data_IF_610742253074
#
_entry.id   IF_610742253074
#
_cell.length_a   1.000
_cell.length_b   1.000
_cell.length_c   1.000
_cell.angle_alpha   90.00
_cell.angle_beta   90.00
_cell.angle_gamma   90.00
#
_symmetry.space_group_name_H-M   'P 1'
#
loop_
_entity.id
_entity.type
_entity.pdbx_description
1 polymer ?
#
# COMPACT_ATOMS: atom_id res chain seq x y z
N UNK A 1 68.52 10.68 1.51
CA UNK A 1 68.21 10.94 -0.08
C UNK A 1 66.70 10.82 0.02
N UNK A 2 66.17 9.37 -0.15
CA UNK A 2 64.56 9.78 0.16
C UNK A 2 63.76 10.57 0.83
N UNK A 3 64.06 11.06 1.64
CA UNK A 3 62.86 11.76 2.32
C UNK A 3 62.99 13.40 1.42
N UNK A 4 64.33 13.87 0.95
CA UNK A 4 64.37 15.00 -0.15
C UNK A 4 63.69 15.17 -1.17
N UNK A 5 63.60 13.58 -2.13
CA UNK A 5 62.98 13.90 -3.00
C UNK A 5 61.64 13.77 -2.75
N UNK A 6 60.98 12.95 -1.64
CA UNK A 6 59.65 13.19 -1.27
C UNK A 6 59.22 14.53 -0.71
N UNK A 7 60.33 15.15 0.20
CA UNK A 7 59.74 17.10 -0.04
C UNK A 7 59.68 17.79 -1.50
N UNK A 8 60.12 17.24 -2.22
CA UNK A 8 60.69 18.22 -3.97
C UNK A 8 59.65 17.58 -4.35
N UNK A 9 59.12 16.30 -4.05
CA UNK A 9 57.14 16.01 -5.15
C UNK A 9 55.93 16.84 -4.32
N UNK A 10 55.95 16.79 -3.07
CA UNK A 10 55.15 17.28 -2.47
C UNK A 10 55.27 19.18 -2.66
N UNK A 11 56.60 19.41 -2.76
CA UNK A 11 56.37 20.98 -3.15
C UNK A 11 55.77 21.26 -4.69
N UNK A 12 55.96 20.15 -5.84
CA UNK A 12 55.84 20.45 -6.61
C UNK A 12 53.90 20.51 -6.95
N UNK A 13 53.37 19.15 -6.00
CA UNK A 13 52.10 19.31 -6.05
C UNK A 13 51.45 20.27 -5.53
N UNK A 14 51.94 20.74 -4.51
CA UNK A 14 51.78 21.97 -3.81
C UNK A 14 51.73 23.28 -4.50
N UNK A 15 52.58 23.38 -5.38
CA UNK A 15 52.53 24.41 -6.63
C UNK A 15 51.28 24.37 -7.60
N UNK A 16 51.32 23.29 -7.85
CA UNK A 16 49.94 22.98 -9.07
C UNK A 16 48.59 23.22 -8.28
N UNK A 17 48.70 22.84 -7.16
CA UNK A 17 47.60 22.87 -6.81
C UNK A 17 46.76 24.41 -6.37
N UNK A 18 48.21 25.67 -5.52
CA UNK A 18 47.81 26.38 -5.50
C UNK A 18 47.55 27.32 -6.59
N UNK A 19 48.40 26.60 -8.30
CA UNK A 19 47.84 27.21 -9.28
C UNK A 19 46.40 27.24 -9.92
N UNK A 20 46.03 25.62 -9.53
CA UNK A 20 44.38 25.31 -10.27
C UNK A 20 43.62 25.76 -9.19
N UNK A 21 43.97 26.41 -8.27
CA UNK A 21 43.03 27.08 -6.81
C UNK A 21 43.06 28.27 -7.36
N UNK A 22 43.87 28.82 -7.67
CA UNK A 22 43.50 30.54 -8.04
C UNK A 22 43.03 30.94 -9.42
N UNK A 23 42.84 30.17 -10.28
CA UNK A 23 42.15 29.70 -11.72
C UNK A 23 40.89 29.30 -11.24
N UNK A 24 40.61 28.57 -10.33
CA UNK A 24 39.22 28.57 -10.44
C UNK A 24 38.25 29.41 -9.30
N UNK A 25 39.28 30.39 -8.58
CA UNK A 25 38.53 31.54 -7.94
C UNK A 25 38.71 32.64 -8.95
N UNK A 26 39.77 32.50 -10.20
CA UNK A 26 39.55 33.62 -11.19
C UNK A 26 37.84 33.17 -12.11
N UNK A 27 37.44 31.71 -12.22
CA UNK A 27 36.54 31.42 -12.50
C UNK A 27 35.27 31.99 -11.65
N UNK A 28 35.24 31.58 -10.89
CA UNK A 28 34.34 31.90 -9.79
C UNK A 28 33.92 33.49 -9.82
N UNK A 29 35.26 34.07 -9.82
CA UNK A 29 34.88 35.69 -9.71
C UNK A 29 34.52 36.53 -11.10
N UNK A 30 34.54 35.60 -12.07
CA UNK A 30 33.77 35.94 -13.04
C UNK A 30 32.34 35.42 -13.28
N UNK A 31 32.21 34.55 -12.63
CA UNK A 31 30.40 33.98 -12.66
C UNK A 31 29.71 34.84 -12.17
N UNK A 32 29.87 35.41 -10.77
CA UNK A 32 29.09 36.41 -9.72
C UNK A 32 28.97 37.64 -11.32
N UNK A 33 29.79 37.91 -11.87
CA UNK A 33 29.33 38.53 -12.77
C UNK A 33 28.54 38.48 -14.08
N UNK A 34 27.71 37.48 -14.05
CA UNK A 34 26.84 36.46 -15.03
C UNK A 34 25.70 37.20 -14.33
N UNK A 35 24.56 38.43 -14.51
CA UNK A 35 23.17 38.50 -14.18
C UNK A 35 22.47 37.23 -15.40
N UNK A 36 22.08 36.10 -13.97
CA UNK A 36 21.39 34.73 -14.47
C UNK A 36 20.40 35.36 -15.34
N UNK A 37 20.30 35.09 -17.10
CA UNK A 37 18.95 34.29 -17.48
C UNK A 37 18.65 32.97 -17.11
N UNK A 38 17.15 33.17 -16.48
CA UNK A 38 16.92 31.77 -15.92
C UNK A 38 16.64 30.69 -17.07
N UNK A 39 17.49 29.52 -16.74
CA UNK A 39 17.35 28.24 -17.37
C UNK A 39 18.36 27.66 -18.14
N UNK A 40 19.53 27.02 -17.00
CA UNK A 40 20.27 26.17 -17.51
C UNK A 40 20.55 25.24 -16.37
N UNK A 41 20.18 23.80 -16.29
CA UNK A 41 20.43 23.00 -15.15
C UNK A 41 21.99 22.65 -14.74
N UNK A 42 21.87 22.39 -13.39
CA UNK A 42 22.96 22.08 -12.71
C UNK A 42 23.65 21.01 -13.46
N UNK A 43 24.66 21.05 -13.78
CA UNK A 43 25.90 20.10 -14.28
C UNK A 43 26.22 19.84 -12.54
N UNK A 44 26.21 18.47 -11.98
CA UNK A 44 26.81 18.06 -10.76
C UNK A 44 28.07 17.47 -11.41
N UNK A 45 29.62 17.82 -10.83
CA UNK A 45 30.43 17.56 -11.15
C UNK A 45 31.24 16.57 -10.26
N UNK A 46 31.81 15.26 -10.57
CA UNK A 46 31.99 13.84 -9.98
C UNK A 46 33.37 14.32 -8.76
N UNK A 47 33.67 15.47 -9.09
CA UNK A 47 35.54 15.44 -8.57
C UNK A 47 35.54 15.39 -6.80
N UNK A 48 34.19 16.58 -6.76
CA UNK A 48 34.40 17.11 -5.17
C UNK A 48 34.82 15.51 -4.02
N UNK A 49 34.38 14.72 -4.44
CA UNK A 49 34.00 13.50 -3.44
C UNK A 49 35.50 12.77 -3.53
N UNK A 50 36.45 12.93 -3.94
CA UNK A 50 38.08 12.41 -3.86
C UNK A 50 38.74 13.13 -3.26
N UNK A 51 38.24 14.37 -3.19
CA UNK A 51 39.09 15.24 -2.61
C UNK A 51 38.81 15.74 -0.36
N UNK A 52 37.99 15.35 -0.58
CA UNK A 52 38.05 15.38 0.97
C UNK A 52 38.29 13.81 1.59
N UNK A 53 38.26 12.99 1.08
CA UNK A 53 38.92 11.36 1.35
C UNK A 53 40.44 11.82 2.45
N UNK A 54 40.82 12.56 1.19
CA UNK A 54 42.86 12.94 1.49
C UNK A 54 42.88 13.93 2.96
N UNK A 55 42.07 14.44 2.59
CA UNK A 55 42.02 15.80 3.98
C UNK A 55 41.80 14.86 5.27
N UNK A 56 40.81 13.89 5.49
CA UNK A 56 40.98 12.63 6.32
C UNK A 56 41.81 12.14 7.14
N UNK A 57 42.52 12.12 6.29
CA UNK A 57 44.35 11.42 6.18
C UNK A 57 45.61 12.32 7.13
N UNK A 58 44.89 13.48 6.49
CA UNK A 58 45.84 14.75 7.53
C UNK A 58 45.40 14.55 9.20
N UNK A 59 44.17 14.02 9.45
CA UNK A 59 44.58 14.23 10.70
C UNK A 59 44.84 13.41 11.74
N UNK A 60 45.41 13.73 13.36
CA UNK A 60 46.20 13.29 14.25
C UNK A 60 45.42 11.55 14.80
N UNK A 61 45.93 10.60 15.07
CA UNK A 61 45.39 9.73 14.97
C UNK A 61 44.57 9.35 16.41
N UNK A 62 44.46 10.03 17.24
CA UNK A 62 43.17 10.19 18.12
C UNK A 62 41.92 10.97 18.01
N UNK A 63 42.57 11.96 17.03
CA UNK A 63 41.14 12.34 15.94
C UNK A 63 40.09 11.24 15.12
N UNK A 64 41.16 9.99 14.80
CA UNK A 64 40.20 8.94 13.67
C UNK A 64 39.76 8.16 14.33
N UNK A 65 40.06 8.30 15.83
CA UNK A 65 39.40 6.75 16.45
C UNK A 65 38.02 7.59 16.91
N UNK A 66 38.05 8.51 17.05
CA UNK A 66 36.71 9.28 17.94
C UNK A 66 35.62 9.58 16.82
N UNK A 67 36.53 10.28 15.51
CA UNK A 67 35.49 10.06 14.55
C UNK A 67 34.44 8.47 14.03
N UNK A 68 35.64 7.92 13.78
CA UNK A 68 35.08 6.36 13.79
C UNK A 68 34.14 6.07 14.94
N UNK A 69 34.28 6.04 15.94
CA UNK A 69 33.99 5.51 17.25
C UNK A 69 32.24 6.42 17.14
N UNK A 70 32.28 7.38 16.60
CA UNK A 70 30.99 8.23 16.94
C UNK A 70 30.25 8.02 15.12
N UNK A 71 30.86 7.55 13.95
CA UNK A 71 30.10 7.09 12.86
C UNK A 71 29.50 5.37 13.53
N UNK A 72 30.00 4.72 14.17
CA UNK A 72 29.71 3.34 14.59
C UNK A 72 28.28 3.68 15.42
N UNK A 73 28.57 5.11 16.25
CA UNK A 73 27.86 4.95 17.04
C UNK A 73 26.46 5.81 16.38
N UNK A 74 26.38 6.57 15.79
CA UNK A 74 25.46 6.83 14.83
C UNK A 74 24.59 5.85 13.63
N UNK A 75 25.18 4.80 12.86
CA UNK A 75 24.81 4.42 12.34
C UNK A 75 24.17 3.02 13.21
N UNK A 76 24.54 2.47 14.51
CA UNK A 76 23.55 1.76 15.48
C UNK A 76 22.33 2.60 16.12
N UNK A 77 22.59 3.82 16.18
CA UNK A 77 21.30 4.30 16.20
C UNK A 77 20.68 4.44 15.64
N UNK A 78 21.02 5.14 13.88
CA UNK A 78 19.59 4.42 12.57
C UNK A 78 19.11 3.46 13.01
N UNK A 79 19.75 2.24 12.90
CA UNK A 79 19.61 1.00 13.08
C UNK A 79 18.74 0.42 13.81
N UNK A 80 19.42 1.06 15.45
CA UNK A 80 17.81 0.69 16.04
C UNK A 80 16.43 1.35 16.23
N UNK A 81 16.71 2.84 15.63
CA UNK A 81 15.56 3.73 15.13
C UNK A 81 14.62 2.95 13.98
N UNK A 82 15.10 2.89 12.93
CA UNK A 82 14.68 2.09 12.34
C UNK A 82 14.54 0.22 12.59
N UNK A 83 14.59 -0.62 12.95
CA UNK A 83 14.46 -1.31 13.82
C UNK A 83 13.46 -1.40 15.11
N UNK A 84 13.11 -0.21 15.15
CA UNK A 84 11.60 0.35 16.26
C UNK A 84 10.97 0.88 15.76
N UNK A 85 10.75 1.49 14.57
CA UNK A 85 10.10 2.07 14.09
C UNK A 85 8.97 0.64 12.93
N UNK A 86 10.08 -0.17 12.73
CA UNK A 86 9.14 -1.30 11.85
C UNK A 86 8.67 -2.57 13.10
N UNK A 87 9.40 -2.54 14.42
CA UNK A 87 8.49 -3.46 15.59
C UNK A 87 7.51 -2.60 15.46
N UNK A 88 7.10 -1.31 15.93
CA UNK A 88 5.88 -0.06 16.30
C UNK A 88 4.87 -0.46 15.17
N UNK A 89 5.55 -0.23 14.21
CA UNK A 89 4.21 -0.53 12.91
C UNK A 89 3.77 -1.79 13.08
N UNK A 90 4.32 -2.96 13.23
CA UNK A 90 4.24 -4.18 13.03
C UNK A 90 3.60 -4.10 14.32
N UNK A 91 4.22 -3.67 15.46
CA UNK A 91 3.13 -4.03 16.96
C UNK A 91 1.69 -3.09 16.68
N UNK A 92 1.81 -2.22 16.20
CA UNK A 92 0.68 -1.18 16.06
C UNK A 92 -0.28 -1.86 14.90
N UNK A 93 -0.13 -2.92 14.26
CA UNK A 93 -0.65 -3.16 12.70
C UNK A 93 -1.30 -4.72 13.97
N UNK A 94 -0.20 -5.05 15.14
CA UNK A 94 -1.13 -6.36 15.23
C UNK A 94 -1.61 -6.05 16.82
N UNK A 95 -1.82 -4.94 17.37
CA UNK A 95 -2.36 -4.12 18.53
C UNK A 95 -3.91 -3.51 17.45
N UNK A 96 -3.32 -3.31 16.14
CA UNK A 96 -4.72 -2.82 16.03
C UNK A 96 -5.51 -4.09 15.53
N UNK A 97 -4.86 -5.56 14.58
CA UNK A 97 -5.91 -6.12 13.95
C UNK A 97 -6.17 -6.91 15.35
N UNK A 98 -5.47 -7.15 16.57
CA UNK A 98 -5.80 -7.93 17.33
C UNK A 98 -6.70 -6.93 18.41
N UNK A 99 -6.89 -5.35 18.36
CA UNK A 99 -8.05 -5.13 19.21
C UNK A 99 -9.23 -5.13 18.19
N UNK A 100 -9.08 -4.74 17.12
CA UNK A 100 -10.37 -4.72 16.23
C UNK A 100 -10.69 -6.45 16.16
N UNK A 101 -10.23 -7.34 15.88
CA UNK A 101 -10.32 -8.92 16.32
C UNK A 101 -10.63 -9.28 18.09
N UNK A 102 -10.59 -8.04 19.03
CA UNK A 102 -10.91 -8.75 20.85
C UNK A 102 -11.83 -7.20 20.54
N UNK A 103 -11.96 -6.33 20.36
CA UNK A 103 -13.46 -5.68 20.17
C UNK A 103 -14.61 -6.25 19.42
N UNK A 104 -14.23 -7.31 18.63
CA UNK A 104 -15.56 -8.10 17.83
C UNK A 104 -15.74 -9.32 18.76
N UNK A 105 -14.57 -9.71 19.33
CA UNK A 105 -14.87 -10.94 20.78
C UNK A 105 -15.31 -10.72 21.98
N UNK A 106 -15.31 -9.30 22.83
CA UNK A 106 -15.63 -8.85 23.95
C UNK A 106 -17.20 -8.95 23.58
N UNK A 107 -17.90 -8.28 22.59
CA UNK A 107 -19.36 -8.45 22.75
C UNK A 107 -20.13 -9.89 22.94
N UNK A 108 -18.99 -11.11 22.80
CA UNK A 108 -19.79 -12.12 22.84
C UNK A 108 -19.82 -12.74 24.41
N UNK A 109 -18.65 -12.05 24.97
CA UNK A 109 -18.42 -11.82 26.69
C UNK A 109 -19.02 -11.21 27.69
N UNK A 110 -19.38 -9.62 27.16
CA UNK A 110 -19.88 -8.96 27.73
C UNK A 110 -21.18 -8.57 27.35
N UNK A 111 -21.49 -9.09 26.24
CA UNK A 111 -23.01 -9.20 25.95
C UNK A 111 -23.62 -10.21 26.96
N UNK A 112 -23.05 -11.39 26.55
CA UNK A 112 -24.00 -12.39 27.42
C UNK A 112 -23.65 -12.69 29.00
N UNK A 113 -22.66 -11.34 29.39
CA UNK A 113 -22.59 -11.02 31.33
C UNK A 113 -24.01 -10.08 31.70
N UNK A 114 -24.31 -9.56 30.32
CA UNK A 114 -25.21 -8.10 30.48
C UNK A 114 -26.72 -8.80 30.51
N UNK A 115 -26.49 -9.72 29.34
CA UNK A 115 -27.68 -10.71 29.25
C UNK A 115 -28.12 -11.61 30.41
N UNK A 116 -27.19 -12.51 31.10
CA UNK A 116 -27.26 -13.19 32.22
C UNK A 116 -27.61 -11.85 33.37
N UNK A 117 -26.75 -11.67 33.32
CA UNK A 117 -27.25 -10.22 34.73
C UNK A 117 -28.48 -9.68 34.43
N UNK A 118 -29.01 -10.07 33.64
CA UNK A 118 -30.51 -9.28 32.86
C UNK A 118 -31.40 -10.40 33.67
N UNK A 119 -31.46 -11.65 33.05
CA UNK A 119 -31.95 -12.51 33.54
C UNK A 119 -32.32 -13.17 34.71
N UNK A 120 -30.78 -12.64 35.65
CA UNK A 120 -30.84 -12.92 36.97
C UNK A 120 -31.81 -11.54 37.61
N UNK A 121 -31.59 -10.35 37.17
CA UNK A 121 -32.28 -9.66 37.87
C UNK A 121 -33.57 -9.55 37.74
N UNK A 122 -34.15 -9.72 36.76
CA UNK A 122 -35.62 -10.03 36.55
C UNK A 122 -35.97 -11.48 37.48
N UNK A 123 -35.96 -11.30 38.66
CA UNK A 123 -36.49 -12.20 39.51
C UNK A 123 -38.12 -13.29 39.18
N UNK A 124 -37.62 -14.34 39.10
CA UNK A 124 -39.40 -14.94 39.38
C UNK A 124 -40.18 -14.59 40.46
N UNK A 125 -41.19 -13.36 39.42
CA UNK A 125 -42.64 -12.48 40.41
C UNK A 125 -43.24 -12.31 39.11
N UNK A 126 -43.79 -13.67 38.03
CA UNK A 126 -45.16 -13.16 38.29
C UNK A 126 -45.82 -14.66 38.14
N UNK A 127 -46.60 -14.37 39.12
CA UNK A 127 -47.86 -15.52 39.32
C UNK A 127 -48.76 -15.57 38.08
N UNK A 128 -49.86 -16.77 37.99
CA UNK A 128 -50.51 -16.91 36.64
C UNK A 128 -51.92 -15.73 37.07
N UNK A 129 -52.03 -14.45 36.50
CA UNK A 129 -53.20 -13.76 36.23
C UNK A 129 -53.45 -13.42 35.09
N UNK A 130 -54.68 -13.98 34.37
CA UNK A 130 -55.84 -13.78 33.75
C UNK A 130 -55.74 -12.76 32.28
N UNK A 131 -55.58 -13.17 31.38
CA UNK A 131 -55.82 -13.18 29.74
C UNK A 131 -56.74 -12.05 29.76
N UNK A 132 -56.49 -10.77 29.56
CA UNK A 132 -57.19 -8.93 29.68
C UNK A 132 -56.47 -9.23 28.05
N UNK A 133 -57.08 -9.43 26.98
CA UNK A 133 -57.19 -9.32 25.71
C UNK A 133 -56.59 -7.69 25.21
N UNK A 134 -55.42 -7.46 24.86
CA UNK A 134 -55.24 -6.27 24.49
C UNK A 134 -55.31 -6.36 23.26
N UNK A 135 -55.74 -4.97 23.24
CA UNK A 135 -56.47 -4.14 21.67
C UNK A 135 -55.19 -4.28 20.42
N UNK A 136 -55.14 -5.09 20.20
CA UNK A 136 -54.39 -5.05 18.31
C UNK A 136 -53.95 -3.74 18.00
N UNK A 137 -52.91 -3.47 18.33
CA UNK A 137 -52.19 -2.18 18.17
C UNK A 137 -52.00 -1.70 16.84
N UNK A 138 -52.25 -0.69 16.40
CA UNK A 138 -52.17 -0.03 15.08
C UNK A 138 -50.69 0.17 14.57
N UNK A 139 -50.46 -0.69 13.46
CA UNK A 139 -49.27 -1.05 13.30
C UNK A 139 -48.73 0.28 12.56
N UNK A 140 -47.67 1.09 12.81
CA UNK A 140 -47.05 2.06 12.72
C UNK A 140 -46.47 1.54 11.15
N UNK A 141 -47.50 1.70 10.53
CA UNK A 141 -46.90 1.06 8.90
C UNK A 141 -46.08 1.90 8.32
N UNK A 142 -46.16 1.81 6.59
CA UNK A 142 -44.73 2.36 5.97
C UNK A 142 -44.45 3.76 5.77
N UNK A 143 -44.90 4.40 7.09
CA UNK A 143 -44.64 5.75 7.02
C UNK A 143 -43.45 5.82 7.84
N UNK A 144 -42.88 4.74 8.53
CA UNK A 144 -41.87 4.69 9.54
C UNK A 144 -40.69 4.09 8.22
N UNK A 145 -40.97 3.19 7.48
CA UNK A 145 -39.70 2.87 6.09
C UNK A 145 -39.58 3.84 5.75
N UNK A 146 -40.25 4.66 5.20
CA UNK A 146 -40.00 5.42 4.32
C UNK A 146 -39.53 6.82 4.56
N UNK A 147 -39.74 7.09 6.00
CA UNK A 147 -38.90 7.78 6.43
C UNK A 147 -37.30 7.83 7.18
N UNK A 148 -37.26 6.43 7.30
CA UNK A 148 -35.88 6.16 7.14
C UNK A 148 -35.44 6.31 5.61
N UNK A 149 -35.71 5.78 4.87
CA UNK A 149 -35.21 5.57 3.18
C UNK A 149 -34.78 6.98 2.97
N UNK A 150 -35.72 8.04 3.26
CA UNK A 150 -35.53 9.33 2.87
C UNK A 150 -34.10 10.15 3.81
N UNK A 151 -34.30 10.06 4.70
CA UNK A 151 -32.62 10.43 5.54
C UNK A 151 -31.29 9.10 5.05
N UNK A 152 -31.81 8.08 4.76
CA UNK A 152 -30.57 7.89 4.31
C UNK A 152 -30.31 8.31 2.70
N UNK A 153 -31.07 8.70 1.75
CA UNK A 153 -31.05 9.04 0.95
C UNK A 153 -30.14 10.40 0.58
N UNK A 154 -30.62 11.32 1.48
CA UNK A 154 -29.84 12.49 2.32
C UNK A 154 -28.60 12.14 3.02
N UNK A 155 -28.05 11.52 3.19
CA UNK A 155 -26.98 11.50 3.13
C UNK A 155 -25.88 10.57 2.54
N UNK A 156 -26.45 10.35 1.19
CA UNK A 156 -25.44 9.46 0.77
C UNK A 156 -24.56 10.10 -0.14
N UNK A 157 -25.04 11.62 -0.57
CA UNK A 157 -23.46 12.22 -1.46
C UNK A 157 -22.32 12.52 -0.53
N UNK A 158 -22.50 12.71 0.98
CA UNK A 158 -21.66 12.79 2.09
C UNK A 158 -20.67 11.62 1.55
N UNK A 159 -21.25 10.46 2.51
CA UNK A 159 -20.68 8.99 2.22
C UNK A 159 -19.33 8.73 0.68
N UNK A 160 -20.48 8.99 -0.23
CA UNK A 160 -20.21 8.72 -1.80
C UNK A 160 -18.55 10.12 -2.08
N UNK A 161 -18.49 11.02 -1.49
CA UNK A 161 -17.36 11.93 -1.61
C UNK A 161 -16.24 11.71 -0.68
N UNK A 162 -16.69 11.23 0.65
CA UNK A 162 -15.85 10.66 1.43
C UNK A 162 -15.12 9.23 1.22
N UNK A 163 -15.86 8.29 0.32
CA UNK A 163 -15.26 7.31 -0.20
C UNK A 163 -14.42 7.64 -1.65
N UNK A 164 -14.45 8.12 -2.06
CA UNK A 164 -13.58 8.72 -3.23
C UNK A 164 -12.47 9.55 -2.46
N UNK A 165 -12.47 10.18 -1.83
CA UNK A 165 -11.28 10.89 -1.01
C UNK A 165 -10.31 9.91 -0.47
N UNK A 166 -11.42 8.46 0.15
CA UNK A 166 -10.30 7.66 1.38
C UNK A 166 -9.86 7.17 -0.10
N UNK A 167 -10.54 6.74 -1.24
CA UNK A 167 -9.94 5.89 -2.52
C UNK A 167 -8.68 6.71 -2.86
N UNK A 168 -8.50 8.04 -3.21
CA UNK A 168 -7.74 8.92 -3.93
C UNK A 168 -6.62 9.44 -2.13
N UNK A 169 -6.69 9.08 -1.40
CA UNK A 169 -5.68 8.93 0.04
C UNK A 169 -4.82 8.29 -0.71
N UNK A 170 -4.36 7.26 -0.88
CA UNK A 170 -2.90 6.97 -0.67
C UNK A 170 -2.50 7.37 -1.75
N UNK A 171 -2.40 7.80 -2.68
CA UNK A 171 -1.84 9.39 -3.92
C UNK A 171 -1.23 10.28 -2.99
N UNK A 172 -2.39 10.72 -2.01
CA UNK A 172 -2.10 12.07 -1.51
C UNK A 172 -0.87 11.80 -0.05
N UNK A 173 -1.03 10.71 0.24
CA UNK A 173 -0.14 10.62 0.84
C UNK A 173 1.38 10.47 0.38
N UNK A 174 1.40 9.40 -0.65
CA UNK A 174 2.33 9.34 -1.50
C UNK A 174 3.04 10.82 -1.95
N UNK A 175 2.15 11.77 -2.17
CA UNK A 175 2.54 12.87 -2.71
C UNK A 175 3.30 13.87 -1.82
N UNK A 176 2.37 13.89 -0.73
CA UNK A 176 3.06 14.75 0.27
C UNK A 176 4.58 14.19 0.49
N UNK A 177 4.69 12.65 0.76
CA UNK A 177 5.75 12.26 1.17
C UNK A 177 7.05 12.59 0.38
N UNK A 178 6.49 12.13 -1.07
CA UNK A 178 7.69 12.43 -2.12
C UNK A 178 8.13 13.52 -2.36
N UNK A 179 6.84 14.79 -2.70
CA UNK A 179 7.31 15.97 -2.47
C UNK A 179 7.79 17.04 -1.01
N UNK A 180 7.46 16.29 0.21
CA UNK A 180 7.99 17.27 1.92
C UNK A 180 9.33 16.23 2.00
N UNK A 181 10.18 17.10 2.31
CA UNK A 181 11.25 16.93 2.97
C UNK A 181 11.52 15.49 3.80
N UNK A 182 10.75 14.71 3.93
CA UNK A 182 10.97 13.41 4.30
C UNK A 182 11.59 12.18 3.75
N UNK A 183 11.21 12.28 2.43
CA UNK A 183 12.15 12.39 1.28
C UNK A 183 12.07 10.21 1.20
N UNK A 184 11.12 9.64 1.84
CA UNK A 184 10.85 8.08 2.25
C UNK A 184 10.05 7.39 1.93
N UNK A 185 10.44 7.32 0.29
CA UNK A 185 9.44 6.32 0.01
C UNK A 185 9.04 4.90 0.92
N UNK A 186 9.77 4.84 0.89
CA UNK A 186 9.36 3.08 2.35
C UNK A 186 8.43 4.08 3.28
N UNK A 187 8.85 4.93 4.13
CA UNK A 187 7.82 5.42 5.26
C UNK A 187 6.24 5.68 4.85
N UNK A 188 6.15 6.48 3.49
CA UNK A 188 5.23 6.86 2.85
C UNK A 188 4.22 5.62 2.46
N UNK A 189 4.62 4.13 2.00
CA UNK A 189 4.12 2.78 1.87
C UNK A 189 3.84 2.71 3.32
N UNK A 190 4.23 2.87 4.11
CA UNK A 190 4.25 1.70 5.54
C UNK A 190 2.82 3.11 6.09
N UNK A 191 2.98 4.09 6.01
CA UNK A 191 1.90 4.82 6.44
C UNK A 191 0.73 4.52 5.80
N UNK A 192 0.93 4.77 4.34
CA UNK A 192 -0.25 4.87 3.77
C UNK A 192 -0.83 3.35 3.86
N UNK A 193 -0.53 2.17 3.75
CA UNK A 193 -0.89 1.50 4.19
C UNK A 193 -1.71 1.24 6.24
N UNK A 194 -1.28 1.55 6.82
CA UNK A 194 -1.68 1.98 8.45
C UNK A 194 -2.63 2.52 8.47
N UNK A 195 -2.86 3.90 8.16
CA UNK A 195 -3.50 5.20 7.79
C UNK A 195 -4.69 5.15 6.77
N UNK A 196 -4.03 4.79 5.45
CA UNK A 196 -5.46 4.60 4.58
C UNK A 196 -6.22 3.19 4.38
N UNK A 197 -5.20 2.42 4.36
CA UNK A 197 -5.97 0.75 4.17
C UNK A 197 -6.34 0.02 5.30
N UNK A 198 -5.87 0.52 6.46
CA UNK A 198 -6.42 -0.10 7.93
C UNK A 198 -7.29 0.81 8.62
N UNK A 199 -6.34 2.09 9.34
CA UNK A 199 -7.04 2.82 10.65
C UNK A 199 -8.31 3.20 10.16
N UNK A 200 -8.52 3.70 8.53
CA UNK A 200 -9.83 4.60 8.29
C UNK A 200 -11.22 3.64 8.23
N UNK A 201 -10.82 2.27 7.45
CA UNK A 201 -11.51 1.15 7.15
C UNK A 201 -12.07 1.25 8.63
N UNK A 202 -11.41 0.43 9.30
CA UNK A 202 -11.79 0.31 10.52
C UNK A 202 -12.64 1.34 11.36
N UNK A 203 -12.38 2.31 11.55
CA UNK A 203 -12.96 3.17 12.14
C UNK A 203 -14.37 3.57 11.22
N UNK A 204 -14.26 3.43 10.06
CA UNK A 204 -15.70 3.30 9.15
C UNK A 204 -16.42 2.32 9.66
N UNK A 205 -16.08 1.12 9.52
CA UNK A 205 -16.72 -0.24 9.57
C UNK A 205 -17.74 0.08 11.74
N UNK A 206 -16.26 -0.16 12.35
CA UNK A 206 -17.09 0.08 13.57
C UNK A 206 -18.01 1.81 14.04
N UNK A 207 -17.67 2.34 13.13
CA UNK A 207 -18.94 3.96 12.88
C UNK A 207 -20.37 3.29 12.32
N UNK A 208 -20.19 2.39 11.56
CA UNK A 208 -21.38 2.63 10.44
C UNK A 208 -22.47 1.34 11.23
N UNK A 209 -22.06 0.91 12.57
CA UNK A 209 -22.81 -0.36 13.15
C UNK A 209 -23.71 -1.03 13.01
N UNK A 210 -23.97 -1.31 11.68
CA UNK A 210 -25.14 -2.40 11.18
C UNK A 210 -24.23 -3.37 11.95
N UNK A 211 -25.49 -4.67 10.77
CA UNK A 211 -24.75 -6.17 10.71
C UNK A 211 -23.22 -6.55 9.46
N UNK A 212 -23.28 -4.87 9.24
CA UNK A 212 -22.10 -5.08 8.24
C UNK A 212 -20.83 -5.67 8.76
N UNK A 213 -20.58 -6.00 10.01
CA UNK A 213 -19.40 -7.04 10.34
C UNK A 213 -19.27 -8.05 9.58
N UNK A 214 -20.33 -9.21 10.25
CA UNK A 214 -20.81 -10.23 9.68
C UNK A 214 -20.66 -10.11 7.70
N UNK A 215 -20.95 -9.73 6.92
CA UNK A 215 -20.60 -9.43 5.77
C UNK A 215 -19.39 -9.18 5.28
N UNK A 216 -18.58 -8.42 6.17
CA UNK A 216 -17.09 -8.16 5.96
C UNK A 216 -16.27 -9.72 6.08
N UNK A 217 -16.90 -10.55 7.35
CA UNK A 217 -16.25 -11.93 7.72
C UNK A 217 -16.43 -12.85 6.67
N UNK A 218 -17.88 -12.81 6.58
CA UNK A 218 -18.16 -13.99 5.01
C UNK A 218 -17.17 -13.89 3.98
N UNK A 219 -17.17 -12.62 3.53
CA UNK A 219 -15.97 -12.72 2.06
C UNK A 219 -14.66 -13.09 2.51
N UNK A 220 -14.32 -12.95 3.76
CA UNK A 220 -13.09 -13.21 3.70
C UNK A 220 -12.51 -14.91 4.55
N UNK A 221 -13.96 -15.90 5.05
CA UNK A 221 -13.36 -17.00 5.61
C UNK A 221 -14.40 -18.20 4.49
N UNK A 222 -15.29 -17.53 3.42
CA UNK A 222 -15.73 -18.48 2.21
C UNK A 222 -15.39 -18.52 1.63
N UNK A 223 -14.37 -17.66 0.93
CA UNK A 223 -13.79 -17.77 0.08
C UNK A 223 -12.06 -18.75 -0.16
N UNK A 224 -12.28 -19.46 0.93
CA UNK A 224 -10.79 -20.14 1.84
C UNK A 224 -11.28 -22.00 1.53
N UNK A 225 -11.55 -22.26 -0.48
CA UNK A 225 -11.40 -23.42 -0.92
C UNK A 225 -10.35 -24.11 -1.56
N UNK A 226 -10.05 -24.96 -0.96
CA UNK A 226 -8.39 -25.93 -1.55
C UNK A 226 -8.39 -25.70 -3.18
N UNK A 227 -9.36 -25.89 -4.49
CA UNK A 227 -9.26 -24.94 -5.48
C UNK A 227 -8.72 -23.81 -5.73
N UNK A 228 -9.44 -22.96 -4.57
CA UNK A 228 -9.20 -21.02 -4.87
C UNK A 228 -7.16 -21.34 -4.28
N UNK A 229 -6.93 -22.12 -3.42
CA UNK A 229 -5.30 -21.83 -3.14
C UNK A 229 -4.50 -22.11 -4.60
N UNK A 230 -4.90 -23.57 -4.84
CA UNK A 230 -4.34 -24.05 -5.98
C UNK A 230 -4.19 -23.30 -6.98
N UNK A 231 -5.08 -22.69 -7.53
CA UNK A 231 -5.18 -21.45 -8.62
C UNK A 231 -4.74 -20.01 -8.11
N UNK A 232 -4.66 -19.42 -6.90
CA UNK A 232 -4.01 -18.74 -6.35
C UNK A 232 -2.59 -19.32 -6.67
N UNK A 233 -1.90 -20.21 -6.14
CA UNK A 233 -0.74 -20.37 -6.41
C UNK A 233 0.18 -20.61 -7.39
N UNK A 234 -0.86 -21.41 -9.03
CA UNK A 234 -0.26 -21.25 -10.22
C UNK A 234 -0.78 -20.02 -10.24
N UNK A 235 -1.21 -19.31 -10.03
CA UNK A 235 -1.53 -17.75 -10.76
C UNK A 235 -0.23 -16.77 -10.21
N UNK A 236 0.18 -16.96 -8.57
CA UNK A 236 1.40 -16.56 -8.50
C UNK A 236 2.36 -16.72 -8.86
N UNK A 237 2.58 -18.32 -8.86
CA UNK A 237 4.32 -19.20 -10.08
C UNK A 237 4.13 -18.26 -11.67
N UNK A 238 2.95 -18.34 -12.04
CA UNK A 238 3.00 -17.65 -13.03
C UNK A 238 3.16 -16.26 -13.57
N UNK A 239 2.83 -15.27 -12.86
CA UNK A 239 3.11 -13.68 -12.47
C UNK A 239 4.50 -13.69 -11.90
N UNK A 240 5.13 -14.35 -11.15
CA UNK A 240 6.39 -14.01 -10.36
C UNK A 240 7.42 -15.01 -11.91
N UNK A 241 7.27 -16.14 -12.43
CA UNK A 241 8.06 -16.30 -13.47
C UNK A 241 8.52 -15.44 -14.78
N UNK A 242 6.83 -14.87 -15.09
CA UNK A 242 6.55 -14.09 -16.11
C UNK A 242 7.39 -12.18 -16.43
N UNK A 243 6.96 -12.03 -14.72
CA UNK A 243 7.30 -10.76 -14.58
C UNK A 243 9.11 -10.61 -14.15
N UNK A 244 9.28 -11.68 -13.54
CA UNK A 244 10.94 -11.82 -13.87
C UNK A 244 11.60 -12.09 -14.73
N UNK A 245 11.42 -12.67 -15.88
CA UNK A 245 11.44 -13.01 -17.12
C UNK A 245 11.80 -11.39 -17.90
N UNK A 246 10.13 -11.02 -17.59
CA UNK A 246 10.16 -9.51 -18.39
C UNK A 246 11.14 -8.61 -17.73
N UNK A 247 11.03 -8.74 -16.45
CA UNK A 247 12.32 -7.63 -15.84
C UNK A 247 13.31 -7.81 -16.36
N UNK A 248 14.23 -9.35 -16.85
CA UNK A 248 15.67 -9.51 -16.98
C UNK A 248 15.95 -8.71 -18.72
N UNK A 249 14.61 -8.84 -19.13
CA UNK A 249 14.75 -8.87 -20.48
C UNK A 249 14.64 -7.22 -20.97
N UNK A 250 14.15 -6.60 -19.87
CA UNK A 250 13.79 -4.77 -20.05
C UNK A 250 14.63 -4.44 -19.90
N UNK A 251 15.53 -4.91 -18.71
CA UNK A 251 16.53 -4.30 -17.81
C UNK A 251 17.71 -3.42 -18.80
N UNK A 252 18.13 -2.43 -18.82
CA UNK A 252 18.89 -1.54 -19.12
C UNK A 252 20.52 -2.58 -19.12
N UNK A 253 20.64 -3.14 -20.25
CA UNK A 253 22.05 -3.59 -20.27
C UNK A 253 22.87 -2.84 -21.83
N UNK A 254 24.27 -3.04 -21.64
CA UNK A 254 25.15 -2.15 -22.40
C UNK A 254 24.36 -2.37 -24.06
N UNK A 255 24.14 -3.41 -24.27
CA UNK A 255 23.48 -4.44 -25.55
C UNK A 255 21.61 -3.85 -25.69
N UNK A 256 21.34 -3.41 -25.16
CA UNK A 256 19.70 -2.82 -24.95
C UNK A 256 19.66 -1.64 -24.97
N UNK A 257 20.60 -0.88 -25.11
CA UNK A 257 19.95 1.05 -24.69
C UNK A 257 19.40 1.39 -26.27
N UNK A 258 19.74 0.58 -27.42
CA UNK A 258 18.93 1.32 -28.44
C UNK A 258 17.13 0.73 -27.89
N UNK A 259 16.53 -0.05 -27.45
CA UNK A 259 15.14 -0.47 -27.15
C UNK A 259 14.87 0.73 -26.54
N UNK A 260 13.70 1.45 -27.23
CA UNK A 260 12.74 2.31 -26.48
C UNK A 260 12.19 2.40 -25.18
N UNK A 261 12.40 1.03 -24.61
CA UNK A 261 12.20 1.14 -23.46
C UNK A 261 12.75 0.11 -22.47
N UNK A 262 13.41 0.94 -21.88
CA UNK A 262 14.55 -0.12 -21.10
C UNK A 262 14.78 0.45 -19.39
N UNK A 263 14.79 -0.43 -18.84
CA UNK A 263 14.82 0.13 -17.09
C UNK A 263 16.25 0.13 -16.10
N UNK A 264 16.02 1.55 -16.20
CA UNK A 264 17.22 1.77 -15.93
C UNK A 264 17.66 1.42 -14.31
N UNK A 265 19.04 1.13 -13.90
CA UNK A 265 19.21 1.17 -12.37
C UNK A 265 18.69 2.10 -11.27
N UNK A 266 18.06 1.75 -10.40
CA UNK A 266 17.55 2.92 -9.71
C UNK A 266 18.22 2.97 -8.23
N UNK A 267 19.39 2.46 -8.43
CA UNK A 267 20.21 2.18 -7.47
C UNK A 267 20.88 3.74 -6.52
N UNK A 268 21.24 4.61 -6.78
CA UNK A 268 21.38 6.29 -6.14
C UNK A 268 19.93 6.70 -5.64
N UNK A 269 18.69 6.27 -6.00
CA UNK A 269 17.32 6.21 -5.73
C UNK A 269 17.27 5.58 -4.73
N UNK A 270 17.69 4.46 -4.33
CA UNK A 270 17.50 3.60 -3.43
C UNK A 270 17.54 3.80 -2.15
N UNK A 271 19.02 4.17 -2.09
CA UNK A 271 19.39 4.93 -0.29
C UNK A 271 18.78 6.23 -0.47
N UNK A 272 18.14 6.91 -0.88
CA UNK A 272 17.81 8.05 -0.66
C UNK A 272 16.30 7.72 -0.91
N UNK A 273 15.80 6.87 -0.89
CA UNK A 273 14.13 6.36 -0.40
C UNK A 273 14.17 5.81 0.42
N UNK A 274 15.27 5.30 1.56
CA UNK A 274 15.37 4.51 3.03
C UNK A 274 15.60 2.88 2.16
N UNK A 275 15.79 2.56 1.62
CA UNK A 275 16.61 1.62 1.03
C UNK A 275 17.74 1.40 1.63
N UNK A 276 18.51 2.06 2.07
CA UNK A 276 19.88 1.65 2.66
C UNK A 276 19.95 0.97 4.13
N UNK A 277 19.21 0.19 3.81
CA UNK A 277 18.90 -1.40 5.03
C UNK A 277 20.05 -2.69 4.96
N UNK A 278 20.26 -3.00 5.87
CA UNK A 278 20.81 -3.95 6.26
C UNK A 278 20.40 -5.29 5.67
N UNK A 279 20.91 -6.56 5.22
CA UNK A 279 20.18 -7.21 4.12
C UNK A 279 19.30 -8.19 5.00
N UNK A 280 18.94 -8.48 6.67
CA UNK A 280 18.06 -8.96 7.08
C UNK A 280 16.85 -7.70 6.80
N UNK A 281 17.01 -6.82 7.29
CA UNK A 281 15.83 -5.88 7.17
C UNK A 281 14.92 -5.79 5.42
N UNK A 282 15.77 -5.75 4.54
CA UNK A 282 15.52 -5.57 3.31
C UNK A 282 14.50 -6.96 3.06
N UNK A 283 14.81 -7.77 3.42
CA UNK A 283 14.49 -9.16 3.45
C UNK A 283 13.37 -9.34 3.99
N UNK A 284 13.13 -9.00 5.29
CA UNK A 284 12.37 -8.59 6.54
C UNK A 284 11.01 -7.75 5.52
N UNK A 285 11.51 -6.79 5.06
CA UNK A 285 10.74 -6.09 4.75
C UNK A 285 10.17 -6.35 3.04
N UNK A 286 10.85 -6.88 2.32
CA UNK A 286 10.36 -8.05 0.55
C UNK A 286 9.40 -9.02 1.27
N UNK A 287 9.49 -9.68 2.71
CA UNK A 287 8.53 -10.29 3.13
C UNK A 287 6.95 -9.71 3.15
N UNK A 288 7.43 -8.46 4.04
CA UNK A 288 6.33 -7.69 4.52
C UNK A 288 5.35 -7.39 2.91
N UNK A 289 6.36 -6.73 2.13
CA UNK A 289 5.70 -5.75 0.69
C UNK A 289 4.95 -6.99 -0.27
N UNK A 290 5.56 -8.62 -0.01
CA UNK A 290 5.24 -9.98 -0.76
C UNK A 290 3.98 -10.46 -0.32
N UNK A 291 4.04 -10.22 0.56
CA UNK A 291 3.16 -10.89 1.82
C UNK A 291 1.42 -10.43 2.34
N UNK A 292 2.39 -9.62 3.29
CA UNK A 292 1.24 -8.96 4.00
C UNK A 292 0.59 -7.89 3.30
N UNK A 293 1.78 -7.26 2.42
CA UNK A 293 0.96 -5.49 1.61
C UNK A 293 -0.29 -6.57 0.87
N UNK A 294 -0.26 -7.12 0.02
CA UNK A 294 -1.65 -8.19 -1.15
C UNK A 294 -2.93 -8.39 -0.09
N UNK A 295 -3.12 -8.91 1.00
CA UNK A 295 -3.26 -8.60 2.02
C UNK A 295 -4.65 -7.57 2.08
N UNK A 296 -3.33 -6.68 2.36
CA UNK A 296 -4.12 -5.12 3.28
C UNK A 296 -5.01 -4.66 1.90
N UNK A 297 -4.06 -4.48 0.86
CA UNK A 297 -4.55 -3.97 -0.58
C UNK A 297 -6.11 -4.40 -0.79
N UNK A 298 -5.75 -6.01 -1.32
CA UNK A 298 -7.06 -6.42 -1.92
C UNK A 298 -8.17 -6.08 -0.82
N UNK A 299 -7.90 -6.27 0.57
CA UNK A 299 -9.32 -5.89 1.61
C UNK A 299 -9.43 -4.46 1.42
N UNK A 300 -8.37 -3.70 1.60
CA UNK A 300 -9.03 -2.38 1.42
C UNK A 300 -9.92 -2.08 -0.53
N UNK A 301 -9.02 -2.49 -1.27
CA UNK A 301 -9.93 -2.27 -3.17
C UNK A 301 -10.70 -2.91 -2.81
N UNK A 302 -11.01 -4.01 -2.81
CA UNK A 302 -11.75 -5.16 -3.71
C UNK A 302 -13.07 -5.72 -2.70
N UNK A 303 -12.62 -5.94 -1.44
CA UNK A 303 -13.64 -5.81 -0.11
C UNK A 303 -13.90 -4.28 0.18
N UNK A 304 -13.37 -3.64 0.45
CA UNK A 304 -14.30 -2.91 1.49
C UNK A 304 -14.60 -1.08 0.29
N UNK A 305 -13.20 -1.17 -0.44
CA UNK A 305 -14.15 0.27 -1.57
C UNK A 305 -14.51 -0.11 -2.62
N UNK A 306 -14.62 -1.23 -3.13
CA UNK A 306 -15.43 -1.88 -4.18
C UNK A 306 -17.11 -2.03 -3.71
N UNK A 307 -17.10 -2.41 -2.47
CA UNK A 307 -18.30 -3.14 -1.96
C UNK A 307 -18.88 -1.16 -1.89
N UNK A 308 -18.25 -1.12 -1.11
CA UNK A 308 -19.06 1.07 -0.34
C UNK A 308 -18.91 1.77 -1.74
N UNK A 309 -18.18 1.86 -2.62
CA UNK A 309 -18.36 2.92 -3.72
C UNK A 309 -18.36 2.11 -4.86
N UNK A 310 -17.93 1.41 -5.33
CA UNK A 310 -18.37 0.26 -6.42
C UNK A 310 -19.87 -0.46 -7.13
N UNK A 311 -20.69 -0.67 -5.61
CA UNK A 311 -22.08 -1.04 -5.67
C UNK A 311 -23.09 0.47 -6.28
N UNK A 312 -22.16 1.37 -5.73
CA UNK A 312 -23.48 2.70 -5.48
C UNK A 312 -23.18 3.63 -6.79
N UNK A 313 -22.44 3.48 -7.67
CA UNK A 313 -22.71 4.61 -8.83
C UNK A 313 -23.06 4.12 -9.75
N UNK A 314 -23.95 2.99 -9.81
CA UNK A 314 -25.56 2.64 -10.43
C UNK A 314 -26.13 2.69 -9.87
N UNK A 315 -27.32 3.78 -10.04
CA UNK A 315 -28.90 3.03 -9.56
C UNK A 315 -29.21 2.01 -10.53
N UNK A 316 -29.68 1.09 -9.70
CA UNK A 316 -30.50 -0.23 -10.50
C UNK A 316 -31.78 0.46 -10.98
N UNK A 317 -31.64 1.00 -12.05
CA UNK A 317 -33.17 1.45 -12.50
C UNK A 317 -34.23 0.32 -12.30
N UNK A 318 -35.17 0.35 -11.36
CA UNK A 318 -35.80 -0.81 -11.94
C UNK A 318 -36.69 -0.74 -13.37
N UNK A 319 -36.14 -1.79 -13.75
CA UNK A 319 -36.58 -2.44 -15.08
C UNK A 319 -38.17 -2.29 -15.58
N UNK A 320 -38.31 -1.18 -15.89
CA UNK A 320 -39.59 -0.57 -16.46
C UNK A 320 -40.40 -1.77 -16.19
N UNK A 321 -41.42 -2.11 -15.37
CA UNK A 321 -42.39 -3.17 -15.81
C UNK A 321 -42.70 -4.22 -14.39
N UNK A 322 -41.55 -4.53 -13.53
CA UNK A 322 -41.46 -5.40 -12.68
C UNK A 322 -41.66 -4.81 -11.48
N UNK A 323 -43.24 -4.89 -10.76
CA UNK A 323 -43.41 -4.05 -9.53
C UNK A 323 -42.66 -4.44 -8.57
N UNK A 324 -41.80 -3.22 -8.26
CA UNK A 324 -40.61 -4.28 -7.20
C UNK A 324 -41.82 -4.44 -5.74
N UNK A 325 -41.95 -5.64 -5.37
CA UNK A 325 -42.68 -6.04 -4.47
C UNK A 325 -42.10 -5.03 -3.38
N UNK A 326 -43.05 -4.39 -2.77
CA UNK A 326 -43.35 -2.81 -1.94
C UNK A 326 -42.83 -3.93 -0.19
N UNK A 327 -42.83 -5.43 -0.07
CA UNK A 327 -42.29 -6.03 1.01
C UNK A 327 -41.19 -6.34 1.02
N UNK A 328 -40.11 -5.85 2.30
CA UNK A 328 -39.03 -6.07 2.75
C UNK A 328 -39.66 -7.76 3.32
N UNK A 329 -41.26 -7.43 3.44
CA UNK A 329 -41.79 -9.38 4.18
C UNK A 329 -41.27 -10.43 2.98
N UNK A 330 -41.38 -9.61 1.36
CA UNK A 330 -40.96 -11.07 0.29
C UNK A 330 -39.57 -10.91 0.48
N UNK A 331 -38.48 -10.28 1.27
CA UNK A 331 -37.16 -10.52 1.06
C UNK A 331 -37.24 -11.52 2.61
N UNK A 332 -37.60 -11.26 3.07
CA UNK A 332 -37.81 -12.11 4.70
C UNK A 332 -38.00 -13.29 4.73
N UNK A 333 -39.47 -13.57 3.77
CA UNK A 333 -40.06 -14.58 3.56
C UNK A 333 -38.91 -15.84 2.75
N UNK A 334 -38.13 -15.19 1.69
CA UNK A 334 -37.51 -15.87 0.76
C UNK A 334 -36.11 -16.86 1.98
N UNK A 335 -35.70 -15.66 3.63
CA UNK A 335 -34.63 -16.32 3.66
C UNK A 335 -35.29 -16.64 5.29
N UNK A 336 -36.46 -16.92 5.50
CA UNK A 336 -37.39 -17.65 6.76
C UNK A 336 -37.95 -18.97 5.76
N UNK A 337 -38.35 -19.27 5.06
CA UNK A 337 -38.65 -20.59 4.67
C UNK A 337 -37.56 -21.33 3.86
N UNK A 338 -36.45 -21.23 3.69
CA UNK A 338 -35.65 -22.41 4.12
C UNK A 338 -35.45 -22.76 2.79
N UNK A 339 -35.98 -22.39 1.81
CA UNK A 339 -36.15 -23.52 0.18
C UNK A 339 -34.71 -22.95 -0.39
N UNK A 340 -34.06 -23.92 -0.19
CA UNK A 340 -32.76 -24.22 -1.25
C UNK A 340 -33.39 -24.31 -2.65
N UNK A 341 -33.01 -23.41 -2.82
CA UNK A 341 -33.26 -22.76 -4.54
C UNK A 341 -31.80 -23.54 -4.94
N UNK A 342 -32.54 -25.02 -4.95
CA UNK A 342 -31.08 -26.08 -5.45
C UNK A 342 -31.30 -26.05 -7.20
N UNK A 343 -31.62 -25.05 -7.66
CA UNK A 343 -31.88 -24.83 -9.17
C UNK A 343 -31.54 -23.53 -9.18
N UNK A 344 -30.34 -23.12 -9.43
CA UNK A 344 -29.74 -21.69 -9.51
C UNK A 344 -29.71 -20.92 -10.97
N UNK A 345 -30.57 -20.61 -11.38
CA UNK A 345 -30.92 -20.09 -11.97
C UNK A 345 -31.73 -18.54 -11.48
N UNK A 346 -30.96 -17.26 -10.94
CA UNK A 346 -30.76 -16.34 -10.28
C UNK A 346 -31.45 -15.52 -12.08
N UNK A 347 -32.46 -14.55 -11.94
CA UNK A 347 -32.86 -14.28 -12.98
C UNK A 347 -31.90 -12.84 -13.82
N UNK A 348 -31.61 -13.41 -14.75
CA UNK A 348 -30.76 -12.97 -15.59
C UNK A 348 -31.37 -11.43 -15.69
N UNK A 349 -32.19 -10.98 -15.31
CA UNK A 349 -32.85 -9.82 -15.44
C UNK A 349 -32.18 -8.42 -15.46
N UNK A 350 -31.29 -8.12 -14.40
CA UNK A 350 -30.82 -6.40 -14.41
C UNK A 350 -29.07 -6.68 -13.82
N UNK A 351 -28.95 -7.41 -14.59
CA UNK A 351 -26.87 -6.88 -14.66
C UNK A 351 -26.38 -5.69 -14.90
N UNK A 352 -26.16 -4.81 -13.74
CA UNK A 352 -26.13 -3.65 -13.70
C UNK A 352 -24.76 -3.86 -14.12
N UNK A 353 -23.92 -3.38 -15.13
CA UNK A 353 -22.65 -3.71 -15.42
C UNK A 353 -21.68 -3.26 -14.48
N UNK A 354 -21.42 -3.99 -13.79
CA UNK A 354 -20.49 -3.65 -12.31
C UNK A 354 -19.26 -2.86 -13.19
N UNK A 355 -18.86 -3.03 -14.06
CA UNK A 355 -17.67 -2.30 -14.85
C UNK A 355 -17.61 -1.82 -14.41
N UNK A 356 -17.75 0.14 -14.71
CA UNK A 356 -17.78 1.17 -13.57
C UNK A 356 -17.03 1.48 -12.77
N UNK A 357 -17.57 0.52 -12.15
CA UNK A 357 -17.13 0.47 -10.52
C UNK A 357 -15.95 0.02 -10.66
N UNK A 358 -15.79 -1.15 -10.54
CA UNK A 358 -14.50 -2.27 -11.06
C UNK A 358 -13.54 -1.32 -12.06
N UNK A 359 -13.54 -0.42 -13.21
CA UNK A 359 -12.76 0.55 -13.86
C UNK A 359 -12.17 1.26 -12.72
N UNK A 360 -12.83 2.21 -11.71
CA UNK A 360 -12.78 3.41 -11.10
C UNK A 360 -11.88 2.84 -9.94
N UNK A 361 -12.43 1.62 -9.24
CA UNK A 361 -11.31 0.90 -8.48
C UNK A 361 -10.09 0.51 -8.54
N UNK A 362 -9.89 0.01 -10.24
CA UNK A 362 -8.90 -0.11 -10.38
C UNK A 362 -7.78 0.92 -11.01
N UNK A 363 -8.38 2.06 -11.27
CA UNK A 363 -7.85 3.52 -11.81
C UNK A 363 -7.68 3.92 -10.28
N UNK A 364 -7.89 3.92 -9.27
CA UNK A 364 -7.26 4.66 -8.23
C UNK A 364 -6.69 3.91 -7.57
N UNK A 365 -6.41 2.20 -7.58
CA UNK A 365 -5.62 1.24 -7.70
C UNK A 365 -3.98 1.85 -8.38
N UNK A 366 -4.19 1.79 -9.54
CA UNK A 366 -2.87 2.09 -9.93
C UNK A 366 -2.44 3.17 -10.00
N UNK A 367 -3.46 4.69 -9.42
CA UNK A 367 -2.85 5.89 -9.26
C UNK A 367 -1.50 5.80 -8.39
N UNK A 368 -1.66 5.61 -7.34
CA UNK A 368 -1.01 6.02 -6.11
C UNK A 368 0.34 5.01 -6.80
N UNK A 369 0.71 3.83 -7.69
CA UNK A 369 1.48 3.05 -8.19
C UNK A 369 2.36 3.99 -9.01
N UNK A 370 1.78 4.87 -10.30
CA UNK A 370 2.03 5.97 -10.73
C UNK A 370 3.33 6.81 -9.70
N UNK A 371 2.86 7.56 -9.02
CA UNK A 371 4.00 8.36 -8.04
C UNK A 371 5.03 6.63 -7.81
N UNK A 372 4.90 5.96 -7.16
CA UNK A 372 5.94 5.11 -6.40
C UNK A 372 7.01 4.73 -8.27
N UNK A 373 5.95 4.40 -8.88
CA UNK A 373 7.35 4.11 -9.97
C UNK A 373 8.09 4.86 -10.78
N UNK A 374 7.50 6.49 -10.45
CA UNK A 374 7.98 7.50 -11.23
C UNK A 374 8.95 8.08 -10.14
N UNK A 375 9.04 8.00 -8.60
CA UNK A 375 9.78 8.20 -8.14
C UNK A 375 10.89 7.03 -8.20
N UNK A 376 10.60 5.98 -8.21
CA UNK A 376 11.63 4.95 -8.56
C UNK A 376 12.61 5.22 -9.77
N UNK A 377 11.99 4.98 -10.10
CA UNK A 377 12.46 4.82 -11.85
C UNK A 377 13.19 5.88 -12.62
N UNK A 378 12.78 7.58 -11.77
CA UNK A 378 13.01 8.39 -12.81
C UNK A 378 12.56 8.56 -14.23
N UNK A 379 11.12 8.12 -14.41
CA UNK A 379 10.73 7.93 -15.79
C UNK A 379 8.88 7.91 -15.84
N UNK A 380 8.85 8.87 -16.46
CA UNK A 380 7.45 9.49 -16.79
C UNK A 380 6.28 8.13 -17.47
N UNK A 381 7.36 7.81 -18.57
CA UNK A 381 6.98 6.93 -19.85
C UNK A 381 6.68 5.78 -18.69
N UNK A 382 7.84 5.19 -18.05
CA UNK A 382 7.44 3.74 -17.23
C UNK A 382 6.37 4.03 -16.69
N UNK A 383 6.49 5.29 -15.34
CA UNK A 383 4.96 5.29 -14.52
C UNK A 383 3.87 5.06 -15.39
N UNK A 384 3.43 5.85 -16.31
CA UNK A 384 2.42 5.71 -17.46
C UNK A 384 2.37 4.26 -18.00
N UNK A 385 3.09 3.58 -18.35
CA UNK A 385 2.49 2.36 -18.84
C UNK A 385 2.77 1.55 -17.50
N UNK A 386 3.32 1.73 -16.35
CA UNK A 386 2.95 0.42 -15.29
C UNK A 386 1.08 1.08 -14.77
N UNK A 387 0.92 2.50 -14.92
CA UNK A 387 -0.51 2.87 -14.73
C UNK A 387 -1.58 2.16 -15.40
N UNK A 388 -1.59 2.02 -16.59
CA UNK A 388 -2.35 1.02 -17.44
C UNK A 388 -1.90 -0.28 -17.29
N UNK A 389 -1.06 -0.26 -17.22
CA UNK A 389 -0.48 -2.18 -16.91
C UNK A 389 -1.48 -2.56 -15.60
N UNK A 390 -1.22 -1.40 -14.35
CA UNK A 390 -1.98 -2.13 -13.14
C UNK A 390 -3.31 -1.69 -13.33
N UNK A 391 -3.84 -1.29 -14.19
CA UNK A 391 -5.63 -0.91 -14.19
C UNK A 391 -5.83 -2.07 -14.68
N UNK A 392 -5.46 -2.49 -15.78
CA UNK A 392 -5.80 -3.90 -16.33
C UNK A 392 -5.71 -4.99 -15.48
N UNK A 393 -4.70 -5.11 -14.58
CA UNK A 393 -3.84 -6.10 -13.68
C UNK A 393 -5.32 -5.73 -11.99
N UNK A 394 -5.44 -4.92 -12.05
CA UNK A 394 -6.81 -4.66 -10.90
C UNK A 394 -7.88 -4.77 -11.30
N UNK A 395 -8.42 -5.29 -12.80
CA UNK A 395 -9.71 -5.38 -13.16
C UNK A 395 -9.50 -7.10 -13.15
N UNK A 396 -8.51 -7.57 -13.61
CA UNK A 396 -8.05 -8.83 -13.29
C UNK A 396 -8.02 -9.47 -11.61
N UNK A 397 -7.98 -8.80 -10.45
CA UNK A 397 -8.05 -8.81 -9.17
C UNK A 397 -9.64 -8.86 -9.08
N UNK A 398 -10.24 -8.01 -9.28
CA UNK A 398 -11.51 -7.29 -9.32
C UNK A 398 -11.94 -9.17 -9.66
N UNK A 399 -11.81 -9.75 -10.47
CA UNK A 399 -12.55 -10.57 -11.33
C UNK A 399 -12.21 -12.13 -10.89
N UNK A 400 -10.88 -11.94 -10.10
CA UNK A 400 -10.90 -13.17 -9.30
C UNK A 400 -11.77 -13.32 -7.56
N UNK A 401 -11.51 -11.85 -7.45
CA UNK A 401 -12.12 -12.00 -5.86
C UNK A 401 -14.11 -11.77 -6.41
N UNK A 402 -14.87 -11.66 -7.14
CA UNK A 402 -16.07 -11.54 -7.91
C UNK A 402 -16.18 -13.15 -7.75
N UNK A 403 -15.58 -14.19 -8.24
CA UNK A 403 -15.81 -15.13 -8.59
C UNK A 403 -15.43 -16.42 -7.04
N UNK A 404 -16.29 -16.26 -6.03
CA UNK A 404 -15.56 -17.13 -4.99
C UNK A 404 -15.58 -18.44 -5.23
N UNK A 405 -16.67 -19.14 -5.97
CA UNK A 405 -16.63 -20.53 -5.86
C UNK A 405 -15.53 -20.94 -7.32
N UNK A 406 -14.75 -20.04 -7.82
CA UNK A 406 -13.66 -20.61 -9.02
C UNK A 406 -11.91 -19.90 -8.21
N UNK A 407 -12.09 -18.83 -7.93
CA UNK A 407 -10.61 -18.16 -7.21
C UNK A 407 -11.12 -17.57 -5.88
N UNK A 408 -11.52 -17.06 -5.86
CA UNK A 408 -11.92 -15.91 -4.46
C UNK A 408 -10.93 -15.12 -4.10
N UNK A 409 -10.86 -14.66 -3.08
CA UNK A 409 -10.24 -13.95 -2.44
C UNK A 409 -8.64 -14.32 -2.37
N UNK A 410 -8.26 -15.59 -1.49
CA UNK A 410 -7.02 -15.98 -1.63
C UNK A 410 -6.76 -15.76 -3.09
N UNK A 411 -7.03 -16.13 -3.98
CA UNK A 411 -6.45 -16.55 -5.44
C UNK A 411 -6.15 -14.93 -5.69
N UNK A 412 -6.78 -14.27 -5.51
CA UNK A 412 -6.33 -13.03 -5.80
C UNK A 412 -4.83 -12.20 -5.11
N UNK A 413 -5.49 -12.43 -3.56
CA UNK A 413 -4.15 -11.98 -2.88
C UNK A 413 -2.51 -12.75 -3.56
N UNK A 414 -2.86 -14.38 -3.82
CA UNK A 414 -1.67 -14.77 -4.28
C UNK A 414 -1.22 -14.19 -5.61
N UNK A 415 -2.08 -13.98 -6.65
CA UNK A 415 -1.42 -12.87 -7.22
C UNK A 415 -1.15 -12.17 -7.40
N UNK A 416 -1.54 -11.77 -6.58
CA UNK A 416 -1.20 -9.82 -6.21
C UNK A 416 0.05 -9.80 -5.47
N UNK A 417 0.48 -11.47 -4.58
CA UNK A 417 2.08 -11.27 -4.15
C UNK A 417 3.13 -11.76 -5.31
N UNK A 418 2.32 -12.15 -6.09
CA UNK A 418 3.22 -12.56 -7.41
C UNK A 418 3.95 -11.42 -7.91
N UNK A 419 3.02 -10.69 -7.91
CA UNK A 419 3.66 -9.45 -9.18
C UNK A 419 4.65 -7.84 -7.60
N UNK A 420 4.16 -8.27 -6.45
CA UNK A 420 4.91 -7.46 -5.55
C UNK A 420 6.00 -8.01 -5.36
N UNK A 421 6.29 -9.18 -5.44
CA UNK A 421 7.73 -10.32 -5.36
C UNK A 421 8.19 -9.97 -6.47
N UNK A 422 7.83 -9.89 -7.92
CA UNK A 422 8.76 -9.57 -9.04
C UNK A 422 9.33 -7.99 -8.39
N UNK A 423 8.54 -7.12 -8.09
CA UNK A 423 8.98 -5.70 -7.63
C UNK A 423 10.47 -5.85 -6.67
N UNK A 424 9.93 -7.14 -5.24
CA UNK A 424 11.23 -6.59 -4.45
C UNK A 424 12.54 -7.50 -4.72
N UNK A 425 12.27 -8.69 -5.69
CA UNK A 425 13.42 -9.65 -6.31
C UNK A 425 13.95 -8.55 -7.38
N UNK A 426 13.49 -7.66 -8.25
CA UNK A 426 13.87 -6.77 -8.74
C UNK A 426 14.98 -5.82 -8.18
N UNK A 427 14.40 -5.21 -7.13
CA UNK A 427 15.10 -4.17 -6.21
C UNK A 427 16.36 -5.24 -5.37
N UNK A 428 16.05 -6.13 -4.98
CA UNK A 428 17.11 -6.97 -4.35
C UNK A 428 18.17 -7.08 -5.08
N UNK A 429 17.92 -7.42 -6.11
CA UNK A 429 19.12 -8.00 -7.61
C UNK A 429 19.79 -6.87 -7.51
N UNK A 430 19.22 -5.43 -7.95
CA UNK A 430 20.37 -3.72 -7.98
C UNK A 430 21.03 -4.23 -6.64
N UNK A 431 20.20 -3.78 -5.84
CA UNK A 431 21.24 -3.86 -4.12
C UNK A 431 22.80 -5.29 -4.52
N UNK A 432 22.25 -6.25 -4.34
CA UNK A 432 23.11 -7.15 -4.60
C UNK A 432 24.15 -7.14 -5.42
N UNK A 433 23.63 -6.45 -6.83
CA UNK A 433 24.97 -6.53 -7.92
C UNK A 433 25.56 -4.86 -7.03
N UNK A 434 25.02 -3.96 -6.86
CA UNK A 434 25.64 -2.66 -6.06
C UNK A 434 26.74 -3.13 -5.26
N UNK A 435 26.26 -3.60 -4.20
CA UNK A 435 27.14 -3.95 -3.02
C UNK A 435 28.58 -5.34 -3.44
N UNK A 436 28.42 -6.25 -4.44
CA UNK A 436 29.30 -6.86 -5.41
C UNK A 436 30.19 -5.90 -6.35
N UNK A 437 29.79 -4.88 -6.64
CA UNK A 437 30.82 -3.79 -7.25
C UNK A 437 31.43 -3.35 -6.55
N UNK A 438 31.16 -2.83 -5.60
CA UNK A 438 31.62 -2.11 -4.59
C UNK A 438 32.84 -2.90 -3.86
N UNK A 439 32.43 -3.70 -3.41
CA UNK A 439 33.05 -4.66 -2.88
C UNK A 439 34.58 -5.12 -3.60
N UNK A 440 34.36 -5.35 -5.08
CA UNK A 440 35.27 -5.55 -6.12
C UNK A 440 35.90 -4.46 -6.11
N UNK A 441 35.54 -3.50 -6.44
CA UNK A 441 36.53 -2.33 -6.63
C UNK A 441 37.04 -1.49 -4.99
N UNK A 442 36.49 -2.13 -3.69
CA UNK A 442 37.33 -1.88 -2.69
C UNK A 442 38.99 -3.04 -2.73
N UNK A 443 38.35 -3.84 -3.60
CA UNK A 443 39.89 -4.83 -3.27
C UNK A 443 40.85 -4.40 -4.88
N UNK A 444 40.78 -3.66 -5.51
CA UNK A 444 41.86 -3.36 -6.47
C UNK A 444 42.39 -1.94 -5.92
#
# INVERSE_FOLDING_TARGET
>A
ENNFVLVEINRKILAEYRAVKAERDVLLSKSHNFKASPGFGYLSSKDDDIELMTLVDALPVEERTTAGEEAKAREKREWFMGVGIMIASVLFLVIGLYAVCFSEMMPYTGIRVLDWLKEDWVGPNTAPGDEKAEPRGKSDGPRSALKGAKKRAAAMPGRLVFLLLLGLSPIGIMLVFSLTRLHSLLLAMFAMHAFCMVLVPAIFIVLDRGDSSVEYRTYFFEASSRPNLLVGLLSFCTVLAVGCGLYAALRCRQSTRSLPVCIPSCLKELTFYGFDLPMPALLALGFYFGIVNPVLEEFFWRVFLYRELGQRFLPVEPSDGVARPDSEAAFLDLELNGSRLEDGSIPDGVSVSEFPGQLLISALYASYHFVIVRELLDSYTLATLALCGLVLFGRLLSYYCRHPRKFGFIAACFLHSGLDFVVDLAILWQVVEHKSSSAAAASV
#
